data_IF_552490250969
#
_entry.id   IF_552490250969
#
_cell.length_a   1.000
_cell.length_b   1.000
_cell.length_c   1.000
_cell.angle_alpha   90.00
_cell.angle_beta   90.00
_cell.angle_gamma   90.00
#
_symmetry.space_group_name_H-M   'P 1'
#
loop_
_entity.id
_entity.type
_entity.pdbx_description
1 polymer ?
#
# COMPACT_ATOMS: atom_id res chain seq x y z
N UNK A 1 31.84 20.72 -12.12
CA UNK A 1 32.89 21.03 -13.49
C UNK A 1 32.66 22.57 -13.64
N UNK A 2 33.89 23.22 -13.92
CA UNK A 2 34.32 24.41 -14.51
C UNK A 2 33.85 24.46 -15.94
N UNK A 3 32.83 25.48 -16.44
CA UNK A 3 32.26 25.90 -17.70
C UNK A 3 33.39 26.45 -17.73
N UNK A 4 34.00 25.78 -19.17
CA UNK A 4 34.90 26.22 -20.30
C UNK A 4 34.89 27.89 -20.35
N UNK A 5 35.85 28.67 -20.62
CA UNK A 5 35.95 30.28 -20.71
C UNK A 5 35.18 30.15 -22.24
N UNK A 6 35.27 29.83 -23.49
CA UNK A 6 34.87 29.88 -24.41
C UNK A 6 33.22 29.59 -24.58
N UNK A 7 32.58 29.12 -23.56
CA UNK A 7 31.37 28.93 -23.09
C UNK A 7 30.64 29.87 -22.89
N UNK A 8 31.78 30.27 -21.87
CA UNK A 8 31.52 31.37 -20.51
C UNK A 8 31.47 33.01 -21.16
N UNK A 9 32.27 33.27 -22.75
CA UNK A 9 32.35 33.99 -23.14
C UNK A 9 31.33 34.48 -24.53
N UNK A 10 30.22 33.40 -24.81
CA UNK A 10 29.08 33.58 -25.63
C UNK A 10 28.37 34.55 -25.25
N UNK A 11 28.56 35.38 -26.42
CA UNK A 11 27.29 36.28 -26.21
C UNK A 11 25.70 36.17 -25.91
N UNK A 12 25.30 36.56 -24.78
CA UNK A 12 23.96 36.50 -24.46
C UNK A 12 23.04 37.76 -23.73
N UNK A 13 21.73 37.54 -23.05
CA UNK A 13 21.52 38.57 -22.78
C UNK A 13 22.03 38.66 -21.05
N UNK A 14 21.63 40.31 -20.83
CA UNK A 14 22.42 40.52 -19.26
C UNK A 14 21.72 40.16 -18.29
N UNK A 15 22.05 39.89 -17.14
CA UNK A 15 22.40 39.68 -16.21
C UNK A 15 21.69 38.13 -16.00
N UNK A 16 22.49 36.99 -17.22
CA UNK A 16 22.72 35.78 -16.97
C UNK A 16 23.63 35.04 -16.65
N UNK A 17 23.79 33.62 -16.14
CA UNK A 17 24.97 32.93 -16.30
C UNK A 17 24.42 31.70 -17.05
N UNK A 18 25.91 31.22 -17.42
CA UNK A 18 25.40 29.62 -17.93
C UNK A 18 25.74 28.92 -16.32
N UNK A 19 25.34 27.66 -16.65
CA UNK A 19 25.08 26.71 -16.07
C UNK A 19 25.21 25.00 -16.67
N UNK A 20 25.43 24.40 -15.98
CA UNK A 20 26.02 22.92 -16.76
C UNK A 20 24.72 22.00 -16.04
N UNK A 21 23.97 21.63 -17.19
CA UNK A 21 22.73 20.51 -16.84
C UNK A 21 23.22 19.76 -17.54
N UNK A 22 24.27 18.64 -17.09
CA UNK A 22 24.02 16.96 -17.56
C UNK A 22 24.70 17.07 -19.17
N UNK A 23 25.61 18.20 -19.27
CA UNK A 23 26.74 18.08 -20.49
C UNK A 23 26.05 19.35 -21.97
N UNK A 24 24.41 19.99 -20.78
CA UNK A 24 23.84 21.29 -21.92
C UNK A 24 24.25 22.46 -21.08
N UNK A 25 24.67 23.56 -22.01
CA UNK A 25 25.17 24.69 -21.15
C UNK A 25 24.09 25.59 -21.44
N UNK A 26 23.24 25.83 -20.41
CA UNK A 26 21.81 26.59 -19.89
C UNK A 26 22.57 27.46 -19.59
N UNK A 27 21.35 28.92 -20.12
CA UNK A 27 21.79 30.11 -20.02
C UNK A 27 20.38 30.52 -18.59
N UNK A 28 21.02 31.00 -17.82
CA UNK A 28 19.72 31.14 -16.60
C UNK A 28 19.96 32.54 -16.20
N UNK A 29 18.78 33.44 -15.96
CA UNK A 29 17.79 34.38 -15.64
C UNK A 29 18.57 35.15 -14.05
N UNK A 30 18.99 35.42 -13.88
CA UNK A 30 19.32 35.56 -12.28
C UNK A 30 19.33 36.73 -12.12
N UNK A 31 18.72 37.19 -10.43
CA UNK A 31 18.52 38.53 -9.83
C UNK A 31 18.97 38.19 -8.49
N UNK A 32 19.18 39.23 -7.74
CA UNK A 32 19.74 38.78 -6.20
C UNK A 32 18.16 39.14 -5.18
N UNK A 33 18.36 38.51 -3.81
CA UNK A 33 17.44 38.34 -3.31
C UNK A 33 17.79 38.96 -1.92
N UNK A 34 17.54 39.49 -0.85
CA UNK A 34 18.06 40.06 0.52
C UNK A 34 17.46 39.03 1.65
N UNK A 35 18.25 38.66 2.21
CA UNK A 35 18.07 37.58 2.87
C UNK A 35 19.30 37.40 4.17
N UNK A 36 18.93 38.54 5.60
CA UNK A 36 19.82 38.65 6.69
C UNK A 36 20.36 39.93 6.21
N UNK A 37 20.54 40.64 5.88
CA UNK A 37 20.67 41.74 5.11
C UNK A 37 21.93 41.62 4.10
N UNK A 38 22.10 40.14 3.65
CA UNK A 38 23.20 39.87 2.80
C UNK A 38 22.23 39.82 1.62
N UNK A 39 22.60 40.16 0.26
CA UNK A 39 22.08 40.05 -1.25
C UNK A 39 22.73 38.87 -1.74
N UNK A 40 21.74 37.48 -2.31
CA UNK A 40 22.19 36.24 -2.53
C UNK A 40 21.73 36.17 -4.15
N UNK A 41 22.04 35.74 -4.46
CA UNK A 41 21.60 35.70 -6.41
C UNK A 41 20.51 34.57 -6.18
N UNK A 42 19.79 34.27 -6.93
CA UNK A 42 18.87 33.74 -6.54
C UNK A 42 18.13 33.46 -8.52
N UNK A 43 17.83 32.45 -9.33
CA UNK A 43 17.91 31.96 -10.55
C UNK A 43 16.36 32.04 -10.38
N UNK A 44 15.91 32.30 -11.57
CA UNK A 44 14.45 32.69 -12.35
C UNK A 44 13.99 31.84 -13.28
N UNK A 45 14.64 31.45 -14.35
CA UNK A 45 14.37 31.12 -15.50
C UNK A 45 15.33 30.70 -16.06
N UNK A 46 15.15 29.63 -16.69
CA UNK A 46 16.82 29.02 -18.13
C UNK A 46 15.48 30.13 -19.33
N UNK A 47 16.26 30.64 -20.26
CA UNK A 47 16.15 31.63 -21.08
C UNK A 47 16.77 31.12 -22.43
N UNK A 48 17.07 30.08 -22.41
CA UNK A 48 18.05 29.51 -23.85
C UNK A 48 19.03 28.67 -23.10
N UNK A 49 19.82 28.52 -24.39
CA UNK A 49 20.79 27.35 -24.28
C UNK A 49 22.18 27.82 -25.05
N UNK A 50 23.09 27.29 -25.11
CA UNK A 50 24.63 27.60 -26.09
C UNK A 50 24.93 26.08 -26.54
N UNK A 51 24.61 25.81 -28.05
CA UNK A 51 24.55 25.31 -29.20
C UNK A 51 26.02 26.05 -30.01
N UNK A 52 26.54 24.77 -29.97
CA UNK A 52 27.95 25.51 -30.90
C UNK A 52 28.70 26.71 -31.33
N UNK A 53 29.02 27.01 -29.75
CA UNK A 53 29.20 28.16 -29.22
C UNK A 53 28.73 29.31 -29.56
N UNK A 54 27.05 29.39 -29.89
CA UNK A 54 25.93 30.41 -30.18
C UNK A 54 25.03 30.40 -28.78
N UNK A 55 24.55 31.52 -28.86
CA UNK A 55 23.56 31.48 -27.34
C UNK A 55 21.86 31.36 -28.74
N UNK A 56 21.21 30.47 -28.24
CA UNK A 56 19.72 29.49 -28.66
C UNK A 56 18.45 30.47 -27.96
N UNK A 57 18.20 31.21 -28.17
CA UNK A 57 16.84 31.90 -26.87
C UNK A 57 15.79 30.59 -26.67
N UNK A 58 14.98 30.20 -25.92
CA UNK A 58 14.20 29.65 -25.41
C UNK A 58 12.75 30.51 -26.23
N UNK A 59 11.44 30.26 -27.23
CA UNK A 59 10.68 30.99 -27.10
C UNK A 59 9.58 31.35 -25.68
N UNK A 60 10.02 30.07 -25.27
CA UNK A 60 9.20 31.03 -23.48
C UNK A 60 10.25 30.04 -22.62
N UNK A 61 10.64 30.97 -21.64
CA UNK A 61 11.53 31.04 -20.64
C UNK A 61 10.93 29.81 -19.83
N UNK A 62 11.94 28.91 -19.17
CA UNK A 62 11.49 28.09 -18.37
C UNK A 62 11.88 28.12 -16.87
N UNK A 63 10.95 28.26 -15.57
CA UNK A 63 11.12 29.11 -14.20
C UNK A 63 11.93 28.14 -13.82
N UNK A 64 12.75 28.79 -13.02
CA UNK A 64 14.14 27.46 -12.16
C UNK A 64 12.78 26.89 -10.84
N UNK A 65 13.28 25.60 -10.60
CA UNK A 65 12.59 25.34 -9.66
C UNK A 65 11.40 25.13 -9.42
N UNK A 66 10.61 25.14 -11.05
CA UNK A 66 9.41 24.07 -11.47
C UNK A 66 9.54 23.41 -11.84
N UNK A 67 9.56 22.32 -11.47
CA UNK A 67 9.50 20.77 -12.42
C UNK A 67 7.87 21.23 -13.18
N UNK A 68 8.12 21.63 -14.16
CA UNK A 68 6.90 22.17 -15.15
C UNK A 68 5.54 21.14 -15.10
N UNK A 69 4.85 21.57 -14.35
CA UNK A 69 3.75 20.01 -14.15
C UNK A 69 3.08 20.40 -15.21
N UNK A 70 3.28 21.10 -15.92
CA UNK A 70 2.61 21.39 -17.75
C UNK A 70 2.87 19.91 -18.43
N UNK A 71 4.28 19.55 -18.68
CA UNK A 71 4.45 18.35 -19.24
C UNK A 71 5.26 17.25 -18.70
N UNK A 72 4.15 16.75 -17.86
CA UNK A 72 4.79 15.31 -17.29
C UNK A 72 3.65 14.42 -18.53
N UNK A 73 4.76 13.81 -19.64
CA UNK A 73 4.46 12.82 -20.53
C UNK A 73 3.42 12.17 -20.10
N UNK A 74 2.34 12.01 -20.65
CA UNK A 74 1.52 10.84 -20.07
C UNK A 74 1.91 9.50 -20.53
N UNK A 75 1.63 8.41 -19.91
CA UNK A 75 2.04 7.38 -20.49
C UNK A 75 1.29 6.72 -21.79
N UNK A 76 1.52 6.21 -22.71
CA UNK A 76 0.97 6.13 -23.96
C UNK A 76 0.76 4.46 -24.21
N UNK A 77 1.79 3.96 -23.45
CA UNK A 77 1.73 2.04 -23.67
C UNK A 77 1.83 2.03 -22.36
N UNK A 78 0.36 1.30 -21.78
CA UNK A 78 -0.26 0.81 -20.66
C UNK A 78 0.06 -0.76 -20.28
N UNK A 79 0.26 -0.80 -19.33
CA UNK A 79 -0.06 -2.78 -19.04
C UNK A 79 -1.48 -3.24 -18.79
N UNK A 80 -2.30 -4.01 -19.51
CA UNK A 80 -3.36 -4.33 -19.39
C UNK A 80 -3.82 -5.67 -18.61
N UNK A 81 -3.10 -6.92 -19.35
CA UNK A 81 -3.49 -8.28 -18.98
C UNK A 81 -3.72 -8.69 -17.09
N UNK A 82 -2.82 -8.30 -16.15
CA UNK A 82 -3.00 -8.82 -14.87
C UNK A 82 -4.15 -7.77 -14.27
N UNK A 83 -4.11 -6.66 -14.76
CA UNK A 83 -5.36 -5.19 -14.51
C UNK A 83 -6.64 -6.18 -14.57
N UNK A 84 -6.84 -6.36 -16.06
CA UNK A 84 -7.72 -6.56 -16.62
C UNK A 84 -8.66 -8.02 -16.29
N UNK A 85 -7.70 -9.22 -15.48
CA UNK A 85 -8.29 -10.23 -14.86
C UNK A 85 -8.63 -9.89 -14.00
N UNK A 86 -8.00 -9.39 -12.92
CA UNK A 86 -8.40 -9.20 -11.92
C UNK A 86 -9.25 -8.43 -11.49
N UNK A 87 -9.78 -7.37 -12.25
CA UNK A 87 -10.81 -6.71 -11.99
C UNK A 87 -12.39 -7.23 -12.73
N UNK A 88 -11.62 -8.10 -13.74
CA UNK A 88 -12.97 -9.11 -14.14
C UNK A 88 -13.59 -9.51 -13.19
N UNK A 89 -12.45 -10.80 -12.29
CA UNK A 89 -13.03 -11.28 -11.25
C UNK A 89 -13.20 -10.74 -9.78
N UNK A 90 -13.13 -9.76 -9.45
CA UNK A 90 -13.13 -8.82 -8.60
C UNK A 90 -14.33 -8.05 -8.12
N UNK A 91 -15.14 -7.67 -9.31
CA UNK A 91 -16.06 -6.05 -9.29
C UNK A 91 -16.90 -6.85 -8.29
N UNK A 92 -17.75 -7.51 -7.38
CA UNK A 92 -18.24 -7.94 -6.29
C UNK A 92 -17.46 -7.50 -5.52
N UNK A 93 -16.35 -7.62 -5.15
CA UNK A 93 -15.24 -6.74 -4.19
C UNK A 93 -15.11 -5.02 -3.83
N UNK A 94 -15.76 -4.68 -5.09
CA UNK A 94 -15.92 -2.87 -5.25
C UNK A 94 -17.24 -2.74 -4.82
N UNK A 95 -18.35 -4.16 -4.93
CA UNK A 95 -19.87 -3.57 -4.91
C UNK A 95 -19.88 -3.49 -3.30
N UNK A 96 -19.56 -4.65 -3.00
CA UNK A 96 -19.66 -4.78 -1.19
C UNK A 96 -18.59 -3.87 -1.01
N UNK A 97 -17.60 -2.82 -1.28
CA UNK A 97 -16.80 -1.71 -0.75
C UNK A 97 -17.76 -0.69 -0.59
N UNK A 98 -18.69 -0.21 -1.71
CA UNK A 98 -19.33 0.94 -1.76
C UNK A 98 -20.81 0.74 -0.59
N UNK A 99 -20.74 -0.56 -0.11
CA UNK A 99 -22.20 -0.38 0.92
C UNK A 99 -21.40 0.31 2.31
N UNK A 100 -20.13 -0.11 2.48
CA UNK A 100 -19.48 0.47 3.92
C UNK A 100 -18.88 1.80 3.61
N UNK A 101 -18.61 2.32 2.48
CA UNK A 101 -17.30 3.42 2.54
C UNK A 101 -18.03 4.12 1.39
N UNK A 102 -17.43 5.16 1.73
CA UNK A 102 -17.61 6.21 0.27
C UNK A 102 -16.85 6.23 -0.61
N UNK A 103 -17.85 6.38 -1.73
CA UNK A 103 -17.15 6.43 -3.31
C UNK A 103 -15.65 6.26 -3.48
N UNK A 104 -15.02 7.65 -3.09
CA UNK A 104 -13.89 7.95 -2.97
C UNK A 104 -13.04 6.88 -2.62
N UNK A 105 -13.32 6.60 -1.37
CA UNK A 105 -12.87 5.50 -0.04
C UNK A 105 -12.45 4.19 -0.75
N UNK A 106 -13.84 3.84 -1.06
CA UNK A 106 -13.96 1.98 -1.94
C UNK A 106 -13.33 1.82 -3.37
N UNK A 107 -13.39 3.46 -3.90
CA UNK A 107 -12.46 2.99 -5.69
C UNK A 107 -11.03 2.98 -5.12
N UNK A 108 -10.42 3.61 -4.14
CA UNK A 108 -9.03 3.89 -4.17
C UNK A 108 -8.67 2.87 -2.94
N UNK A 109 -9.41 1.76 -2.22
CA UNK A 109 -8.70 0.95 -1.48
C UNK A 109 -8.64 -0.53 -2.63
N UNK A 110 -10.08 -0.21 -3.81
CA UNK A 110 -9.98 -1.64 -4.65
C UNK A 110 -8.77 -1.09 -5.63
N UNK A 111 -8.58 -0.30 -6.29
CA UNK A 111 -7.68 0.37 -6.62
C UNK A 111 -6.01 -0.27 -6.24
N UNK A 112 -6.26 -0.23 -5.21
CA UNK A 112 -4.82 -0.41 -4.23
C UNK A 112 -4.78 -1.46 -3.87
N UNK A 113 -5.83 -2.66 -3.98
CA UNK A 113 -5.39 -3.73 -3.60
C UNK A 113 -5.25 -4.57 -5.24
N UNK A 114 -6.34 -4.11 -6.27
CA UNK A 114 -5.45 -4.66 -7.99
C UNK A 114 -4.39 -4.32 -7.72
N UNK A 115 -3.68 -3.33 -7.44
CA UNK A 115 -2.54 -2.62 -8.15
C UNK A 115 -1.54 -3.96 -7.30
N UNK A 116 -1.66 -4.07 -5.84
CA UNK A 116 -1.22 -4.82 -5.51
C UNK A 116 -0.83 -6.14 -5.33
N UNK A 117 -2.23 -6.97 -6.27
CA UNK A 117 -2.31 -8.50 -6.82
C UNK A 117 -1.55 -8.19 -8.35
N UNK A 118 -1.40 -7.38 -9.07
CA UNK A 118 -1.02 -6.78 -9.97
C UNK A 118 0.57 -7.16 -10.48
N UNK A 119 1.22 -6.42 -9.04
CA UNK A 119 2.44 -6.22 -8.87
C UNK A 119 2.71 -6.28 -7.15
N UNK A 120 2.54 -7.79 -6.73
CA UNK A 120 3.12 -7.77 -5.50
C UNK A 120 4.20 -7.63 -4.72
N UNK A 121 5.44 -6.74 -5.22
CA UNK A 121 6.32 -6.03 -4.71
C UNK A 121 5.73 -4.34 -4.37
N UNK A 122 4.85 -3.79 -5.05
CA UNK A 122 4.34 -2.58 -5.16
C UNK A 122 4.38 -2.04 -3.75
N UNK A 123 5.09 -1.39 -3.20
CA UNK A 123 5.12 -0.54 -1.96
C UNK A 123 4.62 0.94 -2.01
N UNK A 124 3.85 1.54 -0.76
CA UNK A 124 3.17 2.65 -1.23
C UNK A 124 3.59 4.11 -1.96
N UNK A 125 4.77 3.95 -2.48
CA UNK A 125 5.43 5.16 -3.00
C UNK A 125 5.29 4.48 -4.34
N UNK A 126 5.05 3.33 -4.90
CA UNK A 126 5.14 2.85 -6.20
C UNK A 126 3.76 3.08 -6.88
N UNK A 127 2.85 3.05 -5.73
CA UNK A 127 1.02 2.63 -6.26
C UNK A 127 0.79 3.78 -7.42
N UNK A 128 1.33 5.02 -7.06
CA UNK A 128 1.30 5.87 -8.40
C UNK A 128 1.93 5.51 -9.71
N UNK A 129 2.87 5.32 -9.54
CA UNK A 129 3.89 4.68 -10.70
C UNK A 129 2.77 3.57 -11.78
N UNK A 130 2.58 2.74 -10.94
CA UNK A 130 1.78 1.26 -11.62
C UNK A 130 0.61 1.67 -11.45
N UNK A 131 -0.34 2.83 -10.74
CA UNK A 131 -1.46 3.18 -11.36
C UNK A 131 -1.45 4.17 -13.03
N UNK A 132 -0.49 4.95 -13.05
CA UNK A 132 -0.50 5.70 -14.56
C UNK A 132 0.22 4.75 -15.62
N UNK A 133 0.80 3.67 -15.00
CA UNK A 133 1.45 3.12 -16.28
C UNK A 133 0.72 1.59 -16.68
N UNK A 134 -0.38 1.32 -15.87
CA UNK A 134 -1.30 0.16 -15.98
C UNK A 134 -2.46 1.10 -16.52
N UNK A 135 -3.76 -0.02 -16.86
CA UNK A 135 -5.08 0.52 -17.75
C UNK A 135 -5.43 0.84 -16.51
N UNK A 136 -5.43 0.27 -15.32
CA UNK A 136 -6.16 1.08 -14.31
C UNK A 136 -6.57 2.20 -14.09
N UNK A 137 -5.18 2.98 -14.52
CA UNK A 137 -5.64 4.73 -14.93
C UNK A 137 -6.92 4.98 -15.40
N UNK A 138 -6.99 3.97 -16.67
CA UNK A 138 -8.39 4.41 -17.70
C UNK A 138 -9.52 3.75 -16.98
N UNK A 139 -9.60 2.48 -16.53
CA UNK A 139 -10.83 2.56 -15.51
C UNK A 139 -11.33 3.11 -14.68
N UNK A 140 -10.65 3.23 -14.06
CA UNK A 140 -10.84 3.99 -12.66
C UNK A 140 -10.12 5.62 -12.71
N UNK A 141 -10.91 6.76 -13.08
CA UNK A 141 -10.45 7.96 -13.46
C UNK A 141 -9.99 8.97 -12.10
N UNK A 142 -8.74 9.62 -12.33
CA UNK A 142 -8.62 10.44 -11.09
C UNK A 142 -8.50 10.05 -9.57
N UNK A 143 -8.19 8.39 -9.49
CA UNK A 143 -7.87 8.13 -8.14
C UNK A 143 -6.37 9.24 -7.94
N UNK A 144 -6.56 9.91 -6.73
CA UNK A 144 -5.22 9.82 -6.28
C UNK A 144 -4.73 9.23 -5.38
N UNK A 145 -3.60 8.62 -5.42
CA UNK A 145 -2.58 7.80 -5.06
C UNK A 145 -0.75 8.15 -5.30
N UNK A 146 -1.01 9.48 -4.60
CA UNK A 146 -0.06 10.68 -4.34
C UNK A 146 0.86 9.61 -2.89
N UNK A 147 2.14 9.65 -2.42
CA UNK A 147 2.87 8.95 -1.60
C UNK A 147 2.80 9.59 -0.64
N UNK A 148 2.56 11.20 -0.62
CA UNK A 148 2.20 12.46 0.53
C UNK A 148 1.48 12.10 1.21
N UNK A 149 0.21 11.27 0.92
CA UNK A 149 -1.37 11.38 0.78
C UNK A 149 -1.55 10.10 1.36
N UNK A 150 -0.99 8.94 0.75
CA UNK A 150 -1.12 7.70 1.54
C UNK A 150 -1.28 7.33 2.67
N UNK A 151 -0.57 7.70 3.97
CA UNK A 151 -0.54 7.86 5.04
C UNK A 151 -1.65 8.25 5.43
N UNK A 152 -2.08 9.09 5.28
CA UNK A 152 -3.51 9.71 5.99
C UNK A 152 -4.95 9.21 5.77
N UNK A 153 -4.66 8.96 4.13
CA UNK A 153 -5.46 7.79 4.00
C UNK A 153 -5.97 6.53 4.61
N UNK A 154 -4.87 5.46 4.31
CA UNK A 154 -4.64 4.50 5.48
C UNK A 154 -5.38 4.50 7.05
N UNK A 155 -4.80 5.86 7.63
CA UNK A 155 -4.99 6.17 9.26
C UNK A 155 -6.26 6.67 9.14
N UNK A 156 -7.20 7.37 8.07
CA UNK A 156 -8.15 7.88 8.06
C UNK A 156 -9.32 6.47 7.99
N UNK A 157 -8.67 5.90 7.21
CA UNK A 157 -9.69 4.26 7.33
C UNK A 157 -9.89 3.18 8.03
N UNK A 158 -8.16 3.33 8.59
CA UNK A 158 -8.41 2.61 9.76
C UNK A 158 -8.87 2.63 10.97
N UNK A 159 -9.45 4.34 11.29
CA UNK A 159 -10.35 4.83 12.23
C UNK A 159 -11.72 4.71 11.63
N UNK A 160 -11.96 4.56 10.47
CA UNK A 160 -13.71 4.32 10.59
C UNK A 160 -13.71 2.27 10.67
N UNK A 161 -13.31 1.77 11.69
CA UNK A 161 -13.09 0.23 11.86
C UNK A 161 -14.43 0.23 11.90
N UNK A 162 -15.51 0.75 12.54
CA UNK A 162 -17.29 0.43 12.22
C UNK A 162 -17.34 -0.43 10.81
N UNK A 163 -16.59 0.46 9.59
CA UNK A 163 -17.19 0.12 8.44
C UNK A 163 -16.25 -1.27 7.58
N UNK A 164 -14.89 -1.30 8.41
CA UNK A 164 -14.25 -2.11 8.18
C UNK A 164 -14.81 -3.72 8.65
N UNK A 165 -15.33 -3.64 10.20
CA UNK A 165 -16.03 -4.48 10.61
C UNK A 165 -17.13 -4.94 10.34
N UNK A 166 -18.15 -4.13 9.63
CA UNK A 166 -19.14 -4.05 9.18
C UNK A 166 -18.87 -5.12 7.38
N UNK A 167 -18.41 -4.65 6.45
CA UNK A 167 -17.60 -5.52 5.23
C UNK A 167 -17.13 -6.82 5.88
N UNK A 168 -16.71 -7.06 6.61
CA UNK A 168 -16.07 -8.91 7.34
C UNK A 168 -17.53 -9.11 7.56
N UNK A 169 -18.60 -8.53 8.19
CA UNK A 169 -19.70 -9.45 8.84
C UNK A 169 -20.55 -9.37 7.67
N UNK A 170 -20.67 -8.71 6.97
CA UNK A 170 -21.14 -9.21 5.16
C UNK A 170 -20.27 -10.04 4.83
N UNK A 171 -19.16 -10.11 4.59
CA UNK A 171 -18.42 -11.42 4.24
C UNK A 171 -18.68 -12.68 5.02
N UNK A 172 -18.80 -12.48 6.14
CA UNK A 172 -18.83 -13.64 7.04
C UNK A 172 -20.51 -14.53 6.55
N UNK A 173 -21.60 -13.66 6.83
CA UNK A 173 -22.40 -13.60 6.44
C UNK A 173 -22.60 -14.33 4.86
N UNK A 174 -22.33 -13.95 3.73
CA UNK A 174 -22.29 -14.55 2.28
C UNK A 174 -21.90 -16.02 2.29
N UNK A 175 -20.75 -16.51 3.49
CA UNK A 175 -19.70 -17.68 3.53
C UNK A 175 -21.10 -18.45 4.87
N UNK A 176 -21.98 -18.08 4.78
CA UNK A 176 -22.65 -18.95 5.91
C UNK A 176 -22.77 -20.24 5.94
N UNK A 177 -22.56 -21.43 7.33
CA UNK A 177 -22.78 -22.52 6.90
C UNK A 177 -22.03 -23.13 5.97
N UNK A 178 -20.85 -22.43 5.53
CA UNK A 178 -19.44 -23.16 4.65
C UNK A 178 -18.74 -23.49 5.42
N UNK A 179 -17.76 -24.28 5.06
CA UNK A 179 -16.27 -25.07 5.91
C UNK A 179 -15.45 -23.84 5.77
N UNK A 180 -15.04 -23.82 6.20
CA UNK A 180 -13.96 -22.36 6.73
C UNK A 180 -12.63 -22.75 7.38
N UNK A 181 -11.24 -22.59 6.62
CA UNK A 181 -10.21 -22.91 7.24
C UNK A 181 -9.69 -21.61 7.78
N UNK A 182 -9.22 -22.06 9.11
CA UNK A 182 -8.41 -20.85 9.58
C UNK A 182 -7.28 -21.35 10.26
N UNK A 183 -6.56 -20.16 10.18
CA UNK A 183 -4.80 -20.15 10.07
C UNK A 183 -4.41 -19.15 10.82
N UNK A 184 -3.35 -19.32 11.63
CA UNK A 184 -2.55 -17.87 12.22
C UNK A 184 -0.96 -18.12 11.15
N UNK A 185 -0.60 -16.73 10.61
CA UNK A 185 0.76 -16.25 10.12
C UNK A 185 1.06 -15.65 10.99
N UNK A 186 2.14 -15.42 11.29
CA UNK A 186 3.10 -14.61 11.78
C UNK A 186 3.93 -14.00 10.65
N UNK A 187 3.78 -12.21 10.92
CA UNK A 187 4.66 -11.42 10.18
C UNK A 187 4.97 -10.26 10.58
N UNK A 188 6.49 -10.63 10.25
CA UNK A 188 7.46 -9.57 10.66
C UNK A 188 7.17 -8.01 10.30
N UNK A 189 7.41 -7.81 11.72
CA UNK A 189 6.83 -6.15 12.01
C UNK A 189 7.58 -5.79 12.72
N UNK A 190 8.62 -4.42 12.47
CA UNK A 190 9.76 -3.97 13.48
C UNK A 190 9.50 -2.68 13.78
N UNK A 191 8.24 -1.56 13.29
CA UNK A 191 7.47 -0.42 13.73
C UNK A 191 7.61 -0.48 15.57
N UNK A 192 8.38 0.94 15.71
CA UNK A 192 8.05 1.37 16.88
C UNK A 192 7.01 1.72 17.66
N UNK A 193 5.56 0.85 16.74
CA UNK A 193 4.32 1.32 17.62
C UNK A 193 4.52 -0.33 18.09
N UNK A 194 4.63 -0.03 19.75
CA UNK A 194 4.04 -1.28 20.66
C UNK A 194 2.81 -2.12 20.88
N UNK A 195 2.12 -1.79 20.29
CA UNK A 195 0.37 -2.39 20.66
C UNK A 195 0.59 -3.77 19.33
N UNK A 196 1.10 -4.20 18.42
CA UNK A 196 1.21 -5.20 17.16
C UNK A 196 2.57 -5.98 17.29
N UNK A 197 3.87 -4.87 17.53
CA UNK A 197 5.35 -4.95 17.11
C UNK A 197 5.59 -5.74 18.44
N UNK A 198 5.71 -6.63 18.27
CA UNK A 198 5.80 -8.13 20.08
C UNK A 198 6.66 -8.77 19.47
N UNK A 199 7.61 -9.33 20.12
CA UNK A 199 8.93 -10.27 20.02
C UNK A 199 8.27 -11.52 20.45
N UNK A 200 7.88 -12.50 19.41
CA UNK A 200 7.05 -13.82 19.41
C UNK A 200 8.63 -14.61 19.15
N UNK A 201 7.89 -16.03 19.84
CA UNK A 201 8.43 -16.64 20.04
C UNK A 201 9.80 -17.35 19.01
N UNK A 202 9.59 -17.24 17.85
CA UNK A 202 9.95 -17.45 16.26
C UNK A 202 10.92 -15.97 16.35
N UNK A 203 10.38 -14.74 16.52
CA UNK A 203 10.98 -13.47 16.40
C UNK A 203 12.66 -13.50 17.25
N UNK A 204 12.44 -13.77 17.97
CA UNK A 204 13.54 -14.02 18.99
C UNK A 204 14.61 -14.73 18.71
N UNK A 205 14.71 -15.97 17.72
CA UNK A 205 15.41 -16.39 16.76
C UNK A 205 16.07 -15.75 15.34
N UNK A 206 14.89 -14.97 14.94
CA UNK A 206 14.89 -14.25 13.86
C UNK A 206 15.24 -12.97 14.14
N UNK A 207 16.00 -12.72 14.84
CA UNK A 207 15.85 -10.99 15.15
C UNK A 207 15.38 -10.06 15.24
N UNK A 208 13.40 -10.44 15.00
CA UNK A 208 13.14 -9.69 14.49
C UNK A 208 11.46 -9.68 15.35
N UNK A 209 10.92 -8.38 15.26
CA UNK A 209 9.38 -8.70 15.96
C UNK A 209 8.34 -9.29 15.02
N UNK A 210 7.27 -8.97 15.11
CA UNK A 210 6.42 -9.57 14.36
C UNK A 210 5.23 -9.25 15.11
N UNK A 211 4.11 -9.52 14.08
CA UNK A 211 2.49 -9.42 14.44
C UNK A 211 1.84 -10.60 13.73
N UNK A 212 0.79 -11.06 14.27
CA UNK A 212 0.80 -12.74 14.18
C UNK A 212 -1.22 -12.33 13.30
N UNK A 213 -1.34 -12.77 12.04
CA UNK A 213 -2.61 -12.64 11.01
C UNK A 213 -3.07 -13.56 11.35
N UNK A 214 -4.64 -13.79 12.19
CA UNK A 214 -5.47 -14.58 11.77
C UNK A 214 -6.30 -14.80 10.64
N UNK A 215 -6.81 -15.32 9.96
CA UNK A 215 -7.39 -15.66 8.29
C UNK A 215 -8.15 -16.71 8.48
N UNK A 216 -9.60 -16.59 7.95
CA UNK A 216 -10.37 -17.73 7.22
C UNK A 216 -10.73 -17.57 6.21
N UNK A 217 -10.48 -18.79 5.70
CA UNK A 217 -11.03 -18.87 3.87
C UNK A 217 -12.02 -19.90 3.69
N UNK A 218 -12.82 -19.46 3.02
CA UNK A 218 -13.63 -20.95 2.43
C UNK A 218 -12.78 -21.98 1.80
N UNK A 219 -13.13 -23.24 1.74
CA UNK A 219 -12.50 -24.73 1.89
C UNK A 219 -12.74 -24.50 -0.16
N UNK A 220 -13.69 -24.27 -0.36
CA UNK A 220 -13.34 -24.41 -1.77
C UNK A 220 -13.56 -23.61 -2.97
N UNK A 221 -14.37 -22.25 -2.97
CA UNK A 221 -13.65 -20.86 -3.78
C UNK A 221 -12.35 -20.62 -3.15
N UNK A 222 -11.46 -20.90 -1.61
CA UNK A 222 -10.29 -20.50 -1.27
C UNK A 222 -10.58 -18.80 -1.02
N UNK A 223 -11.63 -18.44 -1.03
CA UNK A 223 -12.01 -16.81 -1.01
C UNK A 223 -11.57 -16.57 0.71
N UNK A 224 -10.70 -15.44 1.09
CA UNK A 224 -10.78 -14.68 2.40
C UNK A 224 -11.90 -14.50 3.01
N UNK A 225 -12.41 -15.12 4.25
CA UNK A 225 -13.75 -14.30 4.22
C UNK A 225 -13.28 -13.13 5.78
N UNK A 226 -12.61 -13.82 6.33
CA UNK A 226 -12.46 -12.90 7.71
C UNK A 226 -10.72 -12.90 7.97
N UNK A 227 -10.27 -11.47 8.47
CA UNK A 227 -8.80 -11.29 9.04
C UNK A 227 -8.99 -10.35 10.23
N UNK A 228 -7.69 -11.17 10.85
CA UNK A 228 -7.90 -9.89 12.51
C UNK A 228 -5.83 -9.35 12.49
N UNK A 229 -5.78 -8.48 12.54
CA UNK A 229 -4.11 -8.60 13.26
C UNK A 229 -4.14 -8.67 14.71
N UNK A 230 -3.34 -9.13 15.25
CA UNK A 230 -2.73 -9.74 16.60
C UNK A 230 -1.25 -9.51 17.26
N UNK A 231 -1.02 -9.09 18.71
CA UNK A 231 0.40 -9.39 18.83
C UNK A 231 0.77 -10.25 18.20
N UNK A 232 2.14 -10.35 18.40
CA UNK A 232 3.35 -11.55 17.56
C UNK A 232 3.30 -12.31 18.65
N UNK A 233 3.77 -11.79 20.14
CA UNK A 233 3.40 -12.47 21.27
C UNK A 233 2.23 -13.63 21.99
N UNK A 234 1.08 -12.97 21.27
CA UNK A 234 -0.25 -13.99 21.36
C UNK A 234 -0.09 -16.03 20.97
N UNK A 235 -0.04 -16.02 21.91
CA UNK A 235 -0.67 -17.56 21.77
C UNK A 235 -1.80 -18.05 20.86
N UNK A 236 -1.48 -18.97 19.83
CA UNK A 236 -2.66 -18.96 19.02
C UNK A 236 -3.85 -19.37 19.35
N UNK A 237 -4.21 -20.21 20.91
CA UNK A 237 -5.37 -20.83 21.28
C UNK A 237 -6.26 -19.27 21.91
N UNK A 238 -5.21 -17.95 22.41
CA UNK A 238 -5.68 -16.82 23.13
C UNK A 238 -6.28 -16.31 21.83
N UNK A 239 -5.63 -16.00 20.56
CA UNK A 239 -6.41 -15.42 19.20
C UNK A 239 -7.42 -15.92 18.92
N UNK A 240 -7.41 -17.55 18.98
CA UNK A 240 -9.14 -18.43 18.59
C UNK A 240 -9.83 -18.13 19.61
N UNK A 241 -9.47 -17.83 20.53
CA UNK A 241 -10.57 -17.70 21.83
C UNK A 241 -11.37 -16.48 21.59
N UNK A 242 -10.50 -15.33 21.39
CA UNK A 242 -10.84 -14.11 20.88
C UNK A 242 -11.67 -14.25 19.41
N UNK A 243 -11.44 -14.96 18.05
CA UNK A 243 -12.14 -14.73 17.66
C UNK A 243 -13.76 -15.59 17.60
N UNK A 244 -13.60 -16.59 18.81
CA UNK A 244 -14.86 -17.37 18.84
C UNK A 244 -16.16 -16.61 19.94
N UNK A 245 -15.50 -15.60 20.64
CA UNK A 245 -15.99 -14.43 21.01
C UNK A 245 -16.73 -13.50 20.71
N UNK A 246 -15.73 -12.85 19.54
CA UNK A 246 -15.96 -11.65 18.65
C UNK A 246 -16.28 -11.23 17.80
N UNK A 247 -16.08 -12.69 17.27
CA UNK A 247 -16.79 -12.97 15.56
C UNK A 247 -18.26 -13.51 15.57
N UNK A 248 -18.88 -12.95 15.51
CA UNK A 248 -20.42 -13.54 15.11
C UNK A 248 -20.26 -14.86 13.93
N UNK A 249 -20.53 -15.97 15.14
CA UNK A 249 -20.77 -17.55 14.48
C UNK A 249 -22.18 -17.15 13.15
N UNK A 250 -22.26 -17.57 12.00
CA UNK A 250 -22.73 -18.01 11.27
C UNK A 250 -22.95 -19.35 10.56
N UNK A 251 -22.85 -20.12 11.32
CA UNK A 251 -23.17 -21.85 11.32
C UNK A 251 -21.82 -22.83 10.76
N UNK A 252 -20.80 -21.88 10.28
CA UNK A 252 -19.71 -22.55 9.78
C UNK A 252 -19.28 -23.94 10.30
N UNK A 253 -18.03 -24.40 9.30
CA UNK A 253 -17.64 -25.75 9.74
C UNK A 253 -16.26 -25.54 9.94
N UNK A 254 -15.46 -24.93 11.18
CA UNK A 254 -14.07 -24.17 11.74
C UNK A 254 -13.08 -25.70 11.18
N UNK A 255 -12.46 -25.69 10.06
CA UNK A 255 -11.32 -26.85 10.03
C UNK A 255 -9.92 -25.82 10.47
N UNK A 256 -9.48 -26.87 11.94
CA UNK A 256 -8.18 -26.00 12.26
C UNK A 256 -6.73 -26.46 12.49
N UNK A 257 -5.35 -26.73 12.61
CA UNK A 257 -4.76 -27.47 13.32
C UNK A 257 -5.02 -27.62 14.23
N UNK A 258 -4.11 -28.81 14.93
CA UNK A 258 -3.88 -29.00 16.31
C UNK A 258 -3.44 -28.39 17.42
N UNK A 259 -3.08 -26.97 16.87
CA UNK A 259 -2.59 -25.50 18.28
C UNK A 259 -3.43 -24.93 18.53
N UNK A 260 -4.51 -25.40 17.68
CA UNK A 260 -6.14 -24.49 17.87
C UNK A 260 -7.25 -25.78 18.95
N UNK A 261 -6.27 -27.09 19.56
CA UNK A 261 -6.89 -28.12 20.56
C UNK A 261 -6.86 -27.80 21.87
N UNK A 262 -7.21 -26.57 22.35
CA UNK A 262 -6.54 -26.26 23.98
C UNK A 262 -8.11 -26.88 24.38
N UNK A 263 -8.22 -26.84 26.05
CA UNK A 263 -9.13 -27.57 26.93
C UNK A 263 -10.06 -26.26 27.04
N UNK A 264 -9.74 -25.19 27.07
CA UNK A 264 -10.94 -23.63 27.10
C UNK A 264 -11.60 -23.65 25.82
N UNK A 265 -10.56 -23.60 24.81
CA UNK A 265 -11.68 -23.80 22.86
C UNK A 265 -12.04 -24.59 23.11
N UNK A 266 -12.08 -26.24 23.56
CA UNK A 266 -13.19 -27.37 23.59
C UNK A 266 -14.13 -26.66 24.08
N UNK A 267 -14.22 -26.24 25.11
CA UNK A 267 -14.92 -25.89 26.16
C UNK A 267 -16.23 -25.15 25.47
N UNK A 268 -15.53 -23.79 25.14
CA UNK A 268 -16.15 -22.64 24.32
C UNK A 268 -16.85 -23.26 22.79
N UNK A 269 -16.44 -24.08 22.59
CA UNK A 269 -17.26 -24.90 21.32
C UNK A 269 -18.21 -25.65 21.71
N UNK A 270 -17.92 -26.22 22.39
CA UNK A 270 -18.96 -27.31 23.17
C UNK A 270 -20.54 -25.97 24.06
N UNK A 271 -20.49 -25.09 24.41
CA UNK A 271 -20.98 -23.93 24.70
C UNK A 271 -21.62 -23.32 23.60
N UNK A 272 -20.70 -22.70 22.13
CA UNK A 272 -21.45 -22.60 21.55
C UNK A 272 -22.06 -23.26 20.06
N UNK A 273 -23.08 -23.24 20.61
CA UNK A 273 -24.05 -24.90 19.08
C UNK A 273 -23.99 -24.75 17.97
N UNK A 274 -23.95 -23.42 17.77
CA UNK A 274 -23.96 -23.11 16.14
C UNK A 274 -22.57 -23.29 15.49
N UNK A 275 -21.64 -23.16 16.34
CA UNK A 275 -20.14 -23.66 15.46
C UNK A 275 -20.08 -25.29 15.43
N UNK A 276 -19.96 -25.91 14.03
CA UNK A 276 -19.21 -27.11 14.13
C UNK A 276 -17.01 -26.90 14.25
N UNK A 277 -16.59 -28.01 13.99
CA UNK A 277 -15.54 -27.97 14.03
C UNK A 277 -15.18 -29.26 13.78
N UNK A 278 -13.77 -29.27 13.13
CA UNK A 278 -12.71 -30.15 13.03
C UNK A 278 -11.40 -30.09 12.94
N UNK A 279 -10.82 -29.93 14.11
CA UNK A 279 -9.33 -30.23 14.43
C UNK A 279 -8.48 -31.49 14.75
N UNK A 280 -7.13 -31.25 14.04
CA UNK A 280 -6.15 -32.10 14.36
C UNK A 280 -5.50 -32.76 15.55
N UNK A 281 -5.81 -34.43 15.39
CA UNK A 281 -5.33 -34.69 16.73
C UNK A 281 -3.73 -34.41 17.39
N UNK A 282 -3.31 -34.30 17.95
CA UNK A 282 -2.19 -34.52 18.70
C UNK A 282 -1.86 -35.61 18.84
N UNK A 283 -1.27 -36.87 18.13
CA UNK A 283 -0.61 -37.75 18.46
C UNK A 283 0.43 -37.80 19.90
N UNK A 284 -0.35 -39.12 20.94
CA UNK A 284 0.26 -39.11 22.06
C UNK A 284 1.14 -40.64 21.59
N UNK A 285 2.27 -40.06 20.77
CA UNK A 285 3.52 -41.67 21.02
C UNK A 285 3.61 -41.82 22.59
N UNK A 286 2.73 -42.90 23.41
CA UNK A 286 2.93 -43.52 24.18
C UNK A 286 3.86 -44.79 24.39
N UNK A 287 5.28 -44.31 23.99
CA UNK A 287 6.22 -45.29 23.94
C UNK A 287 5.97 -45.91 25.45
N UNK A 288 5.88 -47.03 25.44
CA UNK A 288 5.79 -48.00 26.83
C UNK A 288 7.48 -48.33 26.20
#
# INVERSE_FOLDING_TARGET
>A
MAIPVEIRQVERPKNTVVKNYFGKFKVVKRTSKYVNGKAIPKDLAIVGEIVDYKFVPFETPVPVGTRSKKNQEKTDIKDYGNIAIFTKNSNDILEKLLTHFDSSTAYKLYVIAILRCAYPKAVNRDLKFYYETSFMSELFKKVGLSESLLPDFFEKTGRAYSNIHNFMLDRINEFKGKVQIIDGTLKSYNSDEVTFSQWSRKGKVKGSKDFTLLYTCDLYTKEPIYHRPYQGNMLDSTIFEDFLENVPSAGEILVADKGFRTKAITELLEQNKNVKYLFAIKEKYNIN
#
